data_IF_820559018242
#
_entry.id   IF_820559018242
#
_cell.length_a   1.000
_cell.length_b   1.000
_cell.length_c   1.000
_cell.angle_alpha   90.00
_cell.angle_beta   90.00
_cell.angle_gamma   90.00
#
_symmetry.space_group_name_H-M   'P 1'
#
loop_
_entity.id
_entity.type
_entity.pdbx_description
1 polymer ?
#
# COMPACT_ATOMS: atom_id res chain seq x y z
N UNK A 1 -9.57 7.02 -16.02
CA UNK A 1 -8.01 6.66 -15.99
C UNK A 1 -7.56 7.44 -14.29
N UNK A 2 -6.91 6.53 -14.18
CA UNK A 2 -6.51 6.62 -12.69
C UNK A 2 -4.92 7.96 -12.88
N UNK A 3 -4.85 8.90 -11.72
CA UNK A 3 -4.07 10.14 -10.97
C UNK A 3 -2.66 9.10 -11.28
N UNK A 4 -1.73 9.41 -12.20
CA UNK A 4 -0.30 9.00 -11.69
C UNK A 4 0.27 8.32 -10.14
N UNK A 5 -0.29 9.21 -9.08
CA UNK A 5 0.12 8.62 -7.92
C UNK A 5 -1.75 8.96 -7.25
N UNK A 6 -1.47 7.80 -5.94
CA UNK A 6 -2.59 8.18 -4.77
C UNK A 6 -1.68 8.79 -4.17
N UNK A 7 -2.24 9.61 -2.83
CA UNK A 7 -1.43 10.26 -1.55
C UNK A 7 -2.20 9.96 0.10
N UNK A 8 -1.17 9.60 0.61
CA UNK A 8 -1.29 9.11 2.26
C UNK A 8 -0.82 10.40 2.86
N UNK A 9 -1.57 10.97 3.61
CA UNK A 9 -0.97 12.23 4.32
C UNK A 9 0.32 12.90 3.62
N UNK A 10 0.16 13.00 2.58
CA UNK A 10 1.09 13.72 1.44
C UNK A 10 2.30 12.50 0.97
N UNK A 11 2.35 11.35 1.49
CA UNK A 11 2.98 10.29 1.09
C UNK A 11 2.38 9.87 -0.31
N UNK A 12 3.42 9.93 -1.34
CA UNK A 12 2.68 9.11 -3.11
C UNK A 12 2.90 7.47 -2.84
N UNK A 13 1.90 7.32 -3.17
CA UNK A 13 2.20 5.61 -3.66
C UNK A 13 1.71 5.47 -5.02
N UNK A 14 2.95 5.26 -6.19
CA UNK A 14 2.46 5.34 -7.19
C UNK A 14 1.47 4.19 -8.27
N UNK A 15 1.17 4.95 -9.18
CA UNK A 15 0.33 3.66 -10.52
C UNK A 15 1.04 2.46 -10.12
N UNK A 16 2.15 2.36 -10.53
CA UNK A 16 3.25 1.14 -10.55
C UNK A 16 3.26 0.00 -9.47
N UNK A 17 3.18 0.74 -8.57
CA UNK A 17 3.03 -0.06 -7.15
C UNK A 17 1.73 -0.60 -7.01
N UNK A 18 0.81 0.14 -7.03
CA UNK A 18 -0.71 0.08 -7.19
C UNK A 18 -0.86 -1.67 -8.14
N UNK A 19 -0.43 -1.41 -9.18
CA UNK A 19 -0.33 -2.47 -10.39
C UNK A 19 0.41 -3.51 -9.76
N UNK A 20 1.61 -3.31 -9.50
CA UNK A 20 2.17 -4.69 -8.94
C UNK A 20 1.62 -5.08 -7.78
N UNK A 21 0.90 -4.12 -6.61
CA UNK A 21 0.00 -5.00 -5.70
C UNK A 21 -1.14 -5.81 -5.73
N UNK A 22 -1.54 -5.18 -7.32
CA UNK A 22 -2.85 -5.90 -7.55
C UNK A 22 -2.74 -6.90 -8.13
N UNK A 23 -1.67 -7.53 -8.25
CA UNK A 23 -1.46 -8.58 -8.99
C UNK A 23 -1.19 -9.67 -7.83
N UNK A 24 -1.31 -9.37 -6.59
CA UNK A 24 -1.43 -9.88 -5.07
C UNK A 24 -2.54 -10.20 -4.87
N UNK A 25 -3.50 -9.82 -5.05
CA UNK A 25 -4.97 -9.73 -5.08
C UNK A 25 -5.67 -10.63 -6.31
N UNK A 26 -5.92 -12.00 -5.78
CA UNK A 26 -7.04 -12.89 -6.56
C UNK A 26 -8.15 -11.61 -6.28
N UNK A 27 -9.44 -11.62 -7.66
CA UNK A 27 -10.65 -11.02 -8.01
C UNK A 27 -11.05 -11.64 -9.63
N UNK A 28 -12.38 -11.55 -9.60
CA UNK A 28 -13.34 -12.18 -10.65
C UNK A 28 -13.50 -10.92 -11.63
N UNK A 29 -13.06 -9.50 -11.08
CA UNK A 29 -12.39 -8.55 -12.65
C UNK A 29 -11.14 -7.75 -11.45
N UNK A 30 -10.28 -7.15 -12.87
CA UNK A 30 -9.22 -6.22 -12.43
C UNK A 30 -9.62 -5.04 -11.34
N UNK A 31 -11.03 -4.86 -11.77
CA UNK A 31 -11.45 -3.24 -11.12
C UNK A 31 -11.32 -3.58 -9.32
N UNK A 32 -11.52 -4.77 -9.24
CA UNK A 32 -12.00 -5.45 -7.45
C UNK A 32 -10.65 -5.75 -7.02
N UNK A 33 -9.95 -6.26 -7.85
CA UNK A 33 -8.17 -6.83 -7.22
C UNK A 33 -7.52 -5.11 -7.26
N UNK A 34 -7.45 -3.82 -8.18
CA UNK A 34 -7.17 -3.18 -8.06
C UNK A 34 -7.54 -1.79 -6.77
N UNK A 35 -9.15 -2.19 -6.48
CA UNK A 35 -9.40 -1.85 -5.31
C UNK A 35 -8.88 -2.33 -3.95
N UNK A 36 -8.93 -3.58 -3.73
CA UNK A 36 -8.00 -3.93 -2.91
C UNK A 36 -6.45 -4.09 -2.46
N UNK A 37 -6.14 -3.64 -4.00
CA UNK A 37 -4.48 -3.24 -4.07
C UNK A 37 -4.33 -1.99 -3.42
N UNK A 38 -5.50 -0.76 -3.60
CA UNK A 38 -4.99 0.05 -3.07
C UNK A 38 -5.56 0.30 -1.55
N UNK A 39 -6.32 -0.26 -0.74
CA UNK A 39 -7.09 -0.25 0.37
C UNK A 39 -5.68 -1.03 0.86
N UNK A 40 -4.95 -2.30 0.50
CA UNK A 40 -3.86 -3.03 1.14
C UNK A 40 -2.50 -1.52 1.61
N UNK A 41 -2.26 -1.02 0.53
CA UNK A 41 -1.25 0.13 0.35
C UNK A 41 -1.44 1.15 1.36
N UNK A 42 -3.07 1.72 1.38
CA UNK A 42 -3.22 2.74 2.23
C UNK A 42 -3.22 2.31 3.83
N UNK A 43 -3.60 0.96 3.70
CA UNK A 43 -3.45 0.85 5.16
C UNK A 43 -2.06 0.20 6.00
N UNK A 44 -1.35 -0.32 4.79
CA UNK A 44 0.58 -0.22 5.03
C UNK A 44 1.19 0.88 5.12
N UNK A 45 0.82 1.78 4.51
CA UNK A 45 1.39 3.55 4.26
C UNK A 45 0.46 4.16 5.79
N UNK A 46 -0.44 3.87 6.47
CA UNK A 46 -0.92 4.60 7.48
C UNK A 46 -0.25 3.96 9.14
N UNK A 47 0.28 2.23 8.90
CA UNK A 47 0.67 1.70 10.00
C UNK A 47 2.00 1.97 10.13
N UNK A 48 2.41 2.29 8.73
CA UNK A 48 4.13 2.74 8.72
C UNK A 48 4.47 4.11 9.22
N UNK A 49 3.20 5.09 8.72
CA UNK A 49 3.67 6.36 9.53
C UNK A 49 3.35 6.15 11.23
N UNK A 50 2.55 5.58 11.53
CA UNK A 50 2.03 5.60 12.75
C UNK A 50 3.33 4.48 14.04
N UNK A 51 4.01 3.49 12.82
CA UNK A 51 5.16 2.85 13.26
C UNK A 51 6.21 3.97 13.71
N UNK A 52 6.29 5.19 12.81
CA UNK A 52 7.43 5.86 12.90
C UNK A 52 6.93 7.46 13.77
N UNK A 53 5.89 7.82 13.73
CA UNK A 53 4.98 8.42 15.26
C UNK A 53 5.52 7.44 16.42
N UNK A 54 5.56 6.27 16.83
CA UNK A 54 5.63 5.58 17.97
C UNK A 54 7.45 5.04 18.28
N UNK A 55 8.20 6.15 17.01
CA UNK A 55 9.72 5.28 17.17
C UNK A 55 9.72 3.91 17.17
N UNK A 56 8.75 2.88 16.58
CA UNK A 56 8.75 1.74 16.83
C UNK A 56 10.17 0.94 16.13
N UNK A 57 11.01 0.40 16.62
CA UNK A 57 12.47 -0.12 15.72
C UNK A 57 12.20 -1.46 15.56
N UNK A 58 12.02 -2.24 14.52
CA UNK A 58 11.84 -3.59 14.67
C UNK A 58 13.23 -3.92 14.87
N UNK A 59 13.16 -5.39 15.57
CA UNK A 59 13.92 -5.99 16.27
C UNK A 59 14.37 -6.93 14.89
N UNK A 60 15.47 -7.30 14.35
CA UNK A 60 15.86 -8.17 12.90
C UNK A 60 15.09 -9.56 13.79
N UNK A 61 14.58 -10.50 12.53
CA UNK A 61 14.16 -11.76 12.58
C UNK A 61 15.30 -12.54 12.20
N UNK A 62 15.90 -13.46 12.96
CA UNK A 62 17.09 -13.90 11.99
C UNK A 62 16.30 -15.63 12.03
N UNK A 63 16.79 -16.61 10.68
CA UNK A 63 16.41 -17.76 10.63
C UNK A 63 16.67 -19.11 11.29
#
# INVERSE_FOLDING_TARGET
MLPDSIRVNGVAISSQSIAAESQNHPASNPQDAQKAAIRALVVRELLLQEAYRLDLIPDPVSD
#
